data_IF_137066358952
#
_entry.id   IF_137066358952
#
_cell.length_a   1.000
_cell.length_b   1.000
_cell.length_c   1.000
_cell.angle_alpha   90.00
_cell.angle_beta   90.00
_cell.angle_gamma   90.00
#
_symmetry.space_group_name_H-M   'P 1'
#
loop_
_entity.id
_entity.type
_entity.pdbx_description
1 polymer ?
#
# COMPACT_ATOMS: atom_id res chain seq x y z
N UNK A 1 -3.60 -15.00 -0.47
CA UNK A 1 -3.89 -13.74 -1.57
C UNK A 1 -3.37 -14.07 -2.70
N UNK A 2 -4.31 -13.97 -3.59
CA UNK A 2 -4.24 -14.43 -5.22
C UNK A 2 -3.08 -13.87 -5.90
N UNK A 3 -3.12 -14.36 -7.10
CA UNK A 3 -1.62 -14.07 -7.28
C UNK A 3 -1.30 -12.87 -7.82
N UNK A 4 -1.81 -12.02 -8.03
CA UNK A 4 -1.70 -10.74 -8.51
C UNK A 4 -1.90 -9.94 -7.05
N UNK A 5 -2.56 -10.15 -6.01
CA UNK A 5 -2.39 -9.38 -4.91
C UNK A 5 -1.28 -9.77 -4.39
N UNK A 6 -0.64 -10.44 -3.93
CA UNK A 6 0.69 -11.46 -3.78
C UNK A 6 1.38 -10.37 -4.71
N UNK A 7 1.59 -10.23 -6.13
CA UNK A 7 2.55 -9.73 -6.59
C UNK A 7 2.46 -8.44 -6.25
N UNK A 8 1.38 -7.89 -6.71
CA UNK A 8 1.69 -5.94 -5.64
C UNK A 8 1.98 -6.33 -4.65
N UNK A 9 1.85 -6.93 -3.51
CA UNK A 9 2.70 -6.63 -2.05
C UNK A 9 3.84 -7.02 -1.92
N UNK A 10 4.53 -7.66 -2.92
CA UNK A 10 6.00 -8.58 -3.15
C UNK A 10 6.74 -6.71 -3.82
N UNK A 11 5.67 -6.26 -4.82
CA UNK A 11 6.76 -5.35 -5.52
C UNK A 11 6.70 -3.91 -4.46
N UNK A 12 5.44 -3.98 -3.06
CA UNK A 12 5.81 -2.59 -2.29
C UNK A 12 6.73 -3.08 -1.25
N UNK A 13 6.80 -4.13 -0.97
CA UNK A 13 7.84 -4.54 0.23
C UNK A 13 9.07 -4.83 -0.19
N UNK A 14 9.01 -5.10 -1.81
CA UNK A 14 10.46 -4.90 -2.31
C UNK A 14 11.04 -3.35 -2.16
N UNK A 15 10.29 -2.78 -2.95
CA UNK A 15 10.60 -1.30 -2.34
C UNK A 15 11.24 -0.75 -1.56
N UNK A 16 10.47 -0.75 -0.59
CA UNK A 16 10.24 -0.44 0.43
C UNK A 16 11.46 -0.66 0.83
N UNK A 17 12.02 -2.19 1.07
CA UNK A 17 13.77 -2.58 1.75
C UNK A 17 14.69 -2.01 0.93
N UNK A 18 14.58 -1.85 -0.06
CA UNK A 18 15.43 -1.45 -0.82
C UNK A 18 15.71 0.16 -0.46
N UNK A 19 14.65 1.14 -0.36
CA UNK A 19 14.99 2.45 0.47
C UNK A 19 15.42 2.31 1.84
N UNK A 20 15.09 1.31 2.90
CA UNK A 20 15.49 1.30 3.88
C UNK A 20 16.83 0.89 3.98
N UNK A 21 17.22 0.20 3.04
CA UNK A 21 18.94 -0.03 2.64
C UNK A 21 19.38 0.91 2.82
N UNK A 22 18.81 2.20 2.28
CA UNK A 22 20.01 3.09 2.11
C UNK A 22 20.31 3.27 0.47
N UNK A 23 18.99 2.48 -0.32
CA UNK A 23 18.94 2.43 -1.78
C UNK A 23 18.54 3.73 -2.12
N UNK A 24 18.33 4.14 -3.35
CA UNK A 24 17.14 5.39 -3.74
C UNK A 24 16.67 5.05 -5.41
N UNK A 25 15.83 3.83 -4.52
CA UNK A 25 14.99 3.20 -6.13
C UNK A 25 13.87 4.68 -6.18
N UNK A 26 13.73 4.71 -7.95
CA UNK A 26 12.42 5.26 -8.41
C UNK A 26 11.64 5.29 -7.81
N UNK A 27 10.81 6.46 -7.74
CA UNK A 27 9.42 6.40 -7.22
C UNK A 27 8.53 5.08 -7.65
N UNK A 28 7.99 4.46 -6.93
CA UNK A 28 7.37 3.20 -7.00
C UNK A 28 5.73 4.08 -7.83
N UNK A 29 5.22 4.10 -8.45
CA UNK A 29 3.91 4.34 -9.17
C UNK A 29 2.87 3.26 -9.44
N UNK A 30 2.25 2.82 -9.01
CA UNK A 30 1.59 1.63 -8.75
C UNK A 30 -0.36 1.72 -9.35
N UNK A 31 -0.39 1.21 -9.77
CA UNK A 31 -2.11 0.97 -10.03
C UNK A 31 -2.73 -0.21 -10.03
N UNK A 32 -3.66 -0.33 -8.92
CA UNK A 32 -4.32 -1.37 -8.29
C UNK A 32 -5.25 -1.74 -8.95
N UNK A 33 -5.69 -2.17 -10.16
CA UNK A 33 -6.99 -2.62 -10.74
C UNK A 33 -7.66 -3.67 -10.34
N UNK A 34 -8.62 -4.39 -10.76
CA UNK A 34 -9.95 -5.00 -10.86
C UNK A 34 -11.34 -5.04 -10.02
N UNK A 35 -11.45 -5.91 -10.69
CA UNK A 35 -13.42 -6.25 -10.32
C UNK A 35 -13.65 -5.49 -8.88
N UNK A 36 -14.68 -5.02 -8.87
CA UNK A 36 -15.41 -5.14 -7.33
C UNK A 36 -15.08 -5.86 -6.45
N UNK A 37 -14.88 -5.93 -4.89
CA UNK A 37 -15.11 -7.65 -3.96
C UNK A 37 -13.84 -8.28 -3.93
N UNK A 38 -12.78 -8.08 -5.29
CA UNK A 38 -11.39 -8.73 -5.16
C UNK A 38 -10.91 -8.69 -4.03
N UNK A 39 -10.73 -7.94 -2.97
CA UNK A 39 -9.98 -8.20 -2.22
C UNK A 39 -8.74 -6.92 -2.23
N UNK A 40 -9.19 -6.44 -2.72
CA UNK A 40 -7.97 -5.11 -2.87
C UNK A 40 -7.38 -4.15 -1.98
N UNK A 41 -8.41 -3.87 -0.65
CA UNK A 41 -8.74 -3.30 0.39
C UNK A 41 -7.48 -4.35 1.28
N UNK A 42 -7.88 -5.52 1.19
CA UNK A 42 -6.95 -6.45 2.18
C UNK A 42 -5.27 -6.19 1.53
N UNK A 43 -5.43 -5.73 0.47
CA UNK A 43 -3.87 -5.58 -0.25
C UNK A 43 -3.12 -4.21 -0.04
N UNK A 44 -3.80 -3.20 0.48
CA UNK A 44 -3.55 -2.28 1.16
C UNK A 44 -3.23 -2.35 2.61
N UNK A 45 -4.17 -2.60 3.46
CA UNK A 45 -4.28 -3.48 4.69
C UNK A 45 -3.12 -3.99 5.18
N UNK A 46 -2.55 -4.93 4.11
CA UNK A 46 -1.56 -5.80 4.24
C UNK A 46 0.06 -4.88 4.37
N UNK A 47 -0.07 -4.34 3.10
CA UNK A 47 1.04 -2.99 2.92
C UNK A 47 1.22 -2.26 4.39
N UNK A 48 0.33 -1.54 4.78
CA UNK A 48 0.17 -0.88 5.40
C UNK A 48 0.62 -1.34 7.21
N UNK A 49 0.28 -2.74 7.24
CA UNK A 49 0.68 -3.19 8.34
C UNK A 49 2.61 -3.55 8.48
N UNK A 50 2.52 -3.84 6.78
CA UNK A 50 4.27 -4.06 6.53
C UNK A 50 5.08 -2.72 6.81
N UNK A 51 4.43 -1.78 6.58
CA UNK A 51 5.37 -0.04 7.00
C UNK A 51 5.20 0.04 8.39
N UNK A 52 4.00 -0.40 9.30
CA UNK A 52 4.14 0.02 10.67
C UNK A 52 4.92 -1.21 11.15
N UNK A 53 5.31 -2.56 11.21
CA UNK A 53 6.07 -3.58 11.38
C UNK A 53 7.83 -3.28 10.91
N UNK A 54 8.03 -2.79 10.20
CA UNK A 54 9.28 -1.87 9.73
C UNK A 54 9.48 -0.62 10.05
N UNK A 55 8.90 -0.42 10.98
CA UNK A 55 9.27 1.00 11.46
C UNK A 55 8.95 2.53 10.55
N UNK A 56 8.32 2.44 9.59
CA UNK A 56 8.54 3.10 8.23
C UNK A 56 7.08 3.64 8.26
N UNK A 57 6.24 3.67 9.08
CA UNK A 57 4.59 3.70 8.93
C UNK A 57 4.75 5.40 8.39
N UNK A 58 5.56 6.23 8.86
CA UNK A 58 5.58 7.86 8.87
C UNK A 58 5.96 8.04 6.68
N UNK A 59 6.25 7.11 5.92
CA UNK A 59 6.82 7.00 4.99
C UNK A 59 5.75 6.39 3.81
N UNK A 60 4.59 6.29 4.34
CA UNK A 60 3.37 5.81 4.02
C UNK A 60 2.18 7.10 3.62
N UNK A 61 1.72 7.03 2.53
CA UNK A 61 0.38 7.91 2.52
C UNK A 61 -0.73 7.37 1.73
N UNK A 62 -1.86 7.51 2.31
CA UNK A 62 -3.00 6.59 1.91
C UNK A 62 -3.80 7.66 1.86
N UNK A 63 -4.75 7.38 0.28
CA UNK A 63 -5.67 8.58 0.17
C UNK A 63 -6.36 7.70 -1.17
N UNK A 64 -7.97 7.80 -0.73
CA UNK A 64 -9.25 7.59 -1.22
C UNK A 64 -10.16 8.26 -1.75
N UNK A 65 -10.88 8.04 -2.97
CA UNK A 65 -11.67 9.19 -3.17
C UNK A 65 -13.13 9.34 -2.98
N UNK A 66 -13.31 8.30 -2.11
CA UNK A 66 -14.44 8.53 -0.84
C UNK A 66 -14.01 8.00 0.44
N UNK A 67 -15.17 8.78 1.56
CA UNK A 67 -15.16 9.15 2.71
C UNK A 67 -14.69 7.33 3.22
N UNK A 68 -15.69 6.28 2.75
CA UNK A 68 -16.02 5.13 2.98
C UNK A 68 -14.78 4.25 2.51
N UNK A 69 -14.42 4.34 1.52
CA UNK A 69 -12.97 4.13 1.01
C UNK A 69 -11.96 4.43 1.93
N UNK A 70 -11.46 5.83 2.21
CA UNK A 70 -10.99 6.64 3.25
C UNK A 70 -10.93 5.72 4.73
N UNK A 71 -11.69 5.61 5.17
CA UNK A 71 -12.26 4.90 6.88
C UNK A 71 -11.88 3.36 5.88
N UNK A 72 -11.63 2.26 5.15
CA UNK A 72 -11.42 1.40 4.98
C UNK A 72 -10.11 1.30 4.81
N UNK A 73 -9.41 2.32 4.80
CA UNK A 73 -7.66 2.03 4.65
C UNK A 73 -7.01 2.97 6.05
N UNK A 74 -7.93 2.93 6.72
CA UNK A 74 -7.20 4.46 7.99
C UNK A 74 -6.73 5.09 7.48
N UNK A 75 -7.09 5.63 6.07
CA UNK A 75 -6.61 7.02 5.57
C UNK A 75 -7.69 8.50 6.10
N UNK A 76 -6.60 9.23 6.52
CA UNK A 76 -7.65 10.90 6.54
C UNK A 76 -8.32 11.29 5.25
N UNK A 77 -9.28 11.89 5.15
CA UNK A 77 -9.55 12.33 3.97
C UNK A 77 -8.67 13.70 3.84
N UNK A 78 -8.40 14.06 2.42
CA UNK A 78 -7.52 15.84 2.62
C UNK A 78 -9.03 16.17 2.28
N UNK A 79 -9.05 17.38 3.11
CA UNK A 79 -10.29 18.10 3.15
C UNK A 79 -9.37 19.81 3.27
#
# INVERSE_FOLDING_TARGET
>A
LRADQRRAFDIVTNHLRETLQGGNPRQLLMVLYGEGGTGKSKVIQTITEDFVQQGAAHMLVKAAYTGIAASLIDGKTTH
#
